data_IF_633191068152
#
_entry.id   IF_633191068152
#
_cell.length_a   1.000
_cell.length_b   1.000
_cell.length_c   1.000
_cell.angle_alpha   90.00
_cell.angle_beta   90.00
_cell.angle_gamma   90.00
#
_symmetry.space_group_name_H-M   'P 1'
#
loop_
_entity.id
_entity.type
_entity.pdbx_description
1 polymer ?
#
# COMPACT_ATOMS: atom_id res chain seq x y z
N UNK A 1 -5.99 13.35 -12.48
CA UNK A 1 -6.19 12.23 -11.36
C UNK A 1 -7.56 12.44 -10.35
N UNK A 2 -8.18 11.01 -10.53
CA UNK A 2 -9.14 11.09 -9.48
C UNK A 2 -8.86 11.46 -7.81
N UNK A 3 -10.05 11.95 -7.35
CA UNK A 3 -9.39 12.36 -5.87
C UNK A 3 -10.27 11.40 -5.27
N UNK A 4 -9.88 11.64 -3.74
CA UNK A 4 -10.14 10.56 -2.45
C UNK A 4 -11.70 10.60 -2.18
N UNK A 5 -12.29 9.52 -2.45
CA UNK A 5 -14.11 9.27 -2.29
C UNK A 5 -14.64 9.28 -3.48
N UNK A 6 -13.75 9.33 -4.87
CA UNK A 6 -14.53 9.49 -6.18
C UNK A 6 -14.26 7.41 -6.87
N UNK A 7 -15.23 7.44 -7.77
CA UNK A 7 -15.21 6.06 -7.98
C UNK A 7 -14.48 6.24 -9.29
N UNK A 8 -13.86 5.33 -9.47
CA UNK A 8 -12.59 4.70 -11.31
C UNK A 8 -13.33 3.91 -11.71
N UNK A 9 -14.37 3.92 -12.88
CA UNK A 9 -14.49 3.00 -13.70
C UNK A 9 -13.41 2.67 -15.23
N UNK A 10 -12.49 1.12 -14.75
CA UNK A 10 -11.76 1.11 -16.00
C UNK A 10 -12.18 0.33 -16.89
N UNK A 11 -13.65 0.10 -17.10
CA UNK A 11 -14.20 -1.14 -18.03
C UNK A 11 -14.10 -2.26 -17.70
N UNK A 12 -14.85 -3.09 -18.23
CA UNK A 12 -15.80 -4.86 -18.18
C UNK A 12 -14.48 -5.62 -18.03
N UNK A 13 -13.48 -5.63 -17.96
CA UNK A 13 -12.09 -6.12 -17.76
C UNK A 13 -11.60 -6.40 -16.53
N UNK A 14 -11.66 -4.92 -15.92
CA UNK A 14 -10.74 -4.14 -15.22
C UNK A 14 -11.53 -3.98 -13.83
N UNK A 15 -12.45 -3.88 -14.15
CA UNK A 15 -13.82 -3.69 -13.41
C UNK A 15 -13.73 -1.90 -12.61
N UNK A 16 -15.07 -1.53 -11.58
CA UNK A 16 -14.41 -0.31 -10.66
C UNK A 16 -13.65 -0.44 -9.13
N UNK A 17 -13.75 1.05 -8.69
CA UNK A 17 -13.57 0.84 -7.54
C UNK A 17 -13.06 2.39 -6.82
N UNK A 18 -13.59 2.63 -5.84
CA UNK A 18 -12.96 3.66 -4.76
C UNK A 18 -11.96 4.27 -4.70
N UNK A 19 -11.73 5.61 -4.99
CA UNK A 19 -10.02 5.87 -4.90
C UNK A 19 -10.24 6.09 -3.01
N UNK A 20 -9.35 5.41 -2.35
CA UNK A 20 -9.34 5.28 -0.98
C UNK A 20 -8.34 6.32 -0.56
N UNK A 21 -8.77 6.88 0.90
CA UNK A 21 -7.72 8.30 1.19
C UNK A 21 -6.11 7.51 1.32
N UNK A 22 -5.34 8.45 0.94
CA UNK A 22 -4.31 8.26 1.54
C UNK A 22 -3.39 8.67 2.95
N UNK A 23 -2.23 7.92 3.96
CA UNK A 23 -1.77 8.72 4.35
C UNK A 23 -0.77 9.83 4.13
N UNK A 24 -1.01 11.19 4.60
CA UNK A 24 -0.09 12.15 3.65
C UNK A 24 1.24 11.90 4.43
N UNK A 25 1.78 10.67 5.46
CA UNK A 25 2.86 11.42 6.36
C UNK A 25 4.11 10.52 5.79
N UNK A 26 5.04 11.21 5.19
CA UNK A 26 6.18 10.77 4.71
C UNK A 26 6.88 9.39 5.34
N UNK A 27 7.49 8.53 4.78
CA UNK A 27 7.72 7.23 5.27
C UNK A 27 9.01 7.17 4.25
N UNK A 28 9.98 7.94 3.35
CA UNK A 28 11.07 8.18 2.70
C UNK A 28 12.17 7.61 3.02
N UNK A 29 12.50 7.90 4.48
CA UNK A 29 13.35 7.91 4.69
C UNK A 29 13.76 6.29 5.41
N UNK A 30 12.51 5.43 5.57
CA UNK A 30 11.97 3.88 6.36
C UNK A 30 12.30 2.94 4.98
N UNK A 31 11.57 3.38 3.71
CA UNK A 31 11.57 2.93 2.69
C UNK A 31 13.51 2.93 2.15
N UNK A 32 14.20 3.84 1.65
CA UNK A 32 15.13 3.78 1.51
C UNK A 32 16.76 3.34 2.56
N UNK A 33 15.92 3.01 3.84
CA UNK A 33 17.05 2.55 4.76
C UNK A 33 17.61 1.22 4.33
N UNK A 34 17.16 0.14 3.36
CA UNK A 34 17.56 -0.95 3.11
C UNK A 34 18.15 -2.07 4.09
N UNK A 35 18.38 -2.95 3.63
CA UNK A 35 19.00 -4.03 4.69
C UNK A 35 17.92 -4.75 4.56
N UNK A 36 17.88 -6.15 5.51
CA UNK A 36 17.07 -7.11 5.86
C UNK A 36 16.06 -7.14 6.82
N UNK A 37 14.47 -7.12 6.54
CA UNK A 37 13.36 -7.73 7.77
C UNK A 37 13.58 -8.89 8.61
N UNK A 38 14.59 -8.87 9.68
CA UNK A 38 14.33 -10.40 10.08
C UNK A 38 13.60 -10.68 10.04
N UNK A 39 13.65 -12.13 10.49
CA UNK A 39 12.19 -12.86 11.11
C UNK A 39 11.46 -12.65 11.64
N UNK A 40 10.51 -12.59 12.00
CA UNK A 40 9.55 -12.83 13.07
C UNK A 40 10.32 -13.86 13.81
N UNK A 41 10.18 -13.75 15.40
CA UNK A 41 10.11 -15.06 16.47
C UNK A 41 9.96 -15.69 16.79
N UNK A 42 8.50 -15.95 16.57
CA UNK A 42 7.25 -16.47 16.11
C UNK A 42 7.84 -17.42 14.81
N UNK A 43 8.26 -17.47 14.37
CA UNK A 43 8.89 -17.99 12.94
C UNK A 43 9.82 -18.80 13.34
N UNK A 44 10.68 -19.08 14.09
CA UNK A 44 11.80 -19.59 15.21
C UNK A 44 11.15 -20.98 15.60
N UNK A 45 10.06 -20.79 16.02
CA UNK A 45 9.05 -22.02 17.16
C UNK A 45 8.06 -23.04 15.60
N UNK A 46 8.98 -23.35 14.39
CA UNK A 46 8.25 -24.36 13.90
C UNK A 46 9.38 -25.68 13.47
#
# INVERSE_FOLDING_TARGET
GKKEGDYVHFGGLLGEGAVMPVKKVDCSKFVKRGGRIPASVTSFRN
#
